data_IF_762947507153
#
_entry.id   IF_762947507153
#
_cell.length_a   1.000
_cell.length_b   1.000
_cell.length_c   1.000
_cell.angle_alpha   90.00
_cell.angle_beta   90.00
_cell.angle_gamma   90.00
#
_symmetry.space_group_name_H-M   'P 1'
#
loop_
_entity.id
_entity.type
_entity.pdbx_description
1 polymer ?
#
# COMPACT_ATOMS: atom_id res chain seq x y z
N UNK A 1 3.28 14.39 -18.99
CA UNK A 1 3.35 14.85 -18.03
C UNK A 1 2.02 15.23 -17.13
N UNK A 2 1.83 14.53 -15.96
CA UNK A 2 0.04 14.76 -15.38
C UNK A 2 0.84 15.98 -14.22
N UNK A 3 -0.24 17.16 -14.10
CA UNK A 3 0.21 17.55 -12.94
C UNK A 3 -0.96 18.10 -11.89
N UNK A 4 -0.65 17.98 -10.51
CA UNK A 4 -1.51 18.04 -9.58
C UNK A 4 -1.55 18.92 -8.97
N UNK A 5 -2.59 19.74 -8.52
CA UNK A 5 -2.34 20.99 -7.42
C UNK A 5 -3.16 21.00 -6.33
N UNK A 6 -2.67 21.01 -5.30
CA UNK A 6 -3.51 20.44 -3.57
C UNK A 6 -3.64 22.38 -3.11
N UNK A 7 -5.14 22.23 -3.33
CA UNK A 7 -5.65 23.82 -2.80
C UNK A 7 -5.70 23.39 -1.30
N UNK A 8 -5.33 24.84 -0.68
CA UNK A 8 -6.10 24.97 0.56
C UNK A 8 -5.40 24.31 1.94
N UNK A 9 -3.86 23.88 1.40
CA UNK A 9 -3.19 22.80 2.14
C UNK A 9 -2.56 24.39 3.05
N UNK A 10 -2.87 23.85 4.77
CA UNK A 10 -2.45 24.74 5.89
C UNK A 10 -0.85 24.72 5.36
N UNK A 11 -0.94 26.35 5.56
CA UNK A 11 0.66 26.53 5.84
C UNK A 11 1.53 25.79 6.57
N UNK A 12 1.26 26.00 7.88
CA UNK A 12 2.20 24.79 8.88
C UNK A 12 2.21 23.21 7.94
N UNK A 13 1.50 22.60 7.54
CA UNK A 13 1.46 21.45 6.59
C UNK A 13 2.49 21.29 5.75
N UNK A 14 2.29 22.64 5.02
CA UNK A 14 2.97 23.06 4.08
C UNK A 14 4.75 23.29 4.07
N UNK A 15 5.01 24.29 5.43
CA UNK A 15 6.60 24.04 5.82
C UNK A 15 6.96 22.63 6.41
N UNK A 16 6.05 22.41 7.01
CA UNK A 16 6.23 20.59 7.81
C UNK A 16 7.11 19.97 6.27
N UNK A 17 6.01 19.83 5.21
CA UNK A 17 6.66 18.64 4.23
C UNK A 17 8.16 19.39 3.42
N UNK A 18 7.69 20.54 3.51
CA UNK A 18 9.05 21.45 2.83
C UNK A 18 10.55 20.91 4.08
N UNK A 19 10.42 21.15 5.18
CA UNK A 19 11.77 20.55 5.97
C UNK A 19 11.83 19.27 5.61
N UNK A 20 11.13 18.58 6.11
CA UNK A 20 10.65 16.57 5.77
C UNK A 20 12.07 16.77 3.98
N UNK A 21 11.28 16.99 3.09
CA UNK A 21 12.23 16.93 2.18
C UNK A 21 13.53 18.53 1.96
N UNK A 22 13.75 18.88 2.24
CA UNK A 22 15.14 19.21 2.85
C UNK A 22 16.15 18.63 3.61
N UNK A 23 15.23 17.90 4.72
CA UNK A 23 16.35 17.00 5.47
C UNK A 23 16.83 16.07 4.50
N UNK A 24 15.35 15.58 3.50
CA UNK A 24 15.73 14.13 2.75
C UNK A 24 16.50 15.04 1.37
N UNK A 25 17.20 15.87 1.22
CA UNK A 25 17.85 16.13 0.31
C UNK A 25 17.11 16.37 -1.44
N UNK A 26 16.09 16.26 -1.46
CA UNK A 26 14.61 16.28 -2.07
C UNK A 26 13.84 17.76 -2.40
N UNK A 27 13.96 18.23 -3.47
CA UNK A 27 13.00 19.18 -3.58
C UNK A 27 11.50 18.90 -3.18
N UNK A 28 10.32 19.59 -2.68
CA UNK A 28 9.34 19.68 -2.46
C UNK A 28 8.17 18.67 -3.31
N UNK A 29 8.19 18.84 -4.11
CA UNK A 29 7.51 18.42 -5.55
C UNK A 29 8.15 16.94 -5.61
N UNK A 30 9.63 16.59 -5.83
CA UNK A 30 10.40 15.11 -5.20
C UNK A 30 9.92 14.39 -4.55
N UNK A 31 9.47 15.01 -3.42
CA UNK A 31 9.55 14.57 -1.95
C UNK A 31 8.21 13.77 -1.93
N UNK A 32 7.32 14.55 -2.79
CA UNK A 32 5.49 14.55 -2.49
C UNK A 32 5.47 13.61 -3.46
N UNK A 33 5.96 13.67 -4.39
CA UNK A 33 5.84 12.98 -5.38
C UNK A 33 6.11 10.96 -5.35
N UNK A 34 7.05 11.44 -4.40
CA UNK A 34 7.43 9.98 -3.65
C UNK A 34 6.09 9.28 -2.66
N UNK A 35 5.65 10.64 -1.61
CA UNK A 35 4.77 10.25 -0.87
C UNK A 35 3.34 9.55 -1.69
N UNK A 36 3.01 10.21 -3.06
CA UNK A 36 2.06 9.91 -3.46
C UNK A 36 2.43 8.52 -4.36
N UNK A 37 3.32 8.33 -4.75
CA UNK A 37 3.86 6.83 -5.17
C UNK A 37 3.76 5.88 -4.02
N UNK A 38 4.30 6.46 -2.61
CA UNK A 38 4.06 5.07 -1.67
C UNK A 38 2.58 4.78 -1.54
N UNK A 39 1.55 5.59 -1.04
CA UNK A 39 0.47 5.83 -1.08
C UNK A 39 -0.31 5.19 -1.83
N UNK A 40 -0.04 5.07 -3.23
CA UNK A 40 -0.63 4.40 -4.22
C UNK A 40 -0.45 2.72 -4.39
N UNK A 41 0.16 2.57 -3.99
CA UNK A 41 1.64 1.21 -4.07
C UNK A 41 1.02 0.24 -2.87
N UNK A 42 0.69 1.00 -2.11
CA UNK A 42 -0.44 0.18 -0.41
C UNK A 42 -1.92 0.17 -0.84
N UNK A 43 -2.38 -1.15 -1.25
CA UNK A 43 -3.79 -1.45 -1.88
C UNK A 43 -4.36 -1.46 -0.16
N UNK A 44 -5.78 -0.43 0.10
CA UNK A 44 -6.27 -0.72 1.50
C UNK A 44 -6.54 -2.29 1.60
N UNK A 45 -6.50 -2.45 3.02
CA UNK A 45 -7.47 -3.21 3.70
C UNK A 45 -8.31 -4.14 2.78
N UNK A 46 -9.27 -3.17 1.76
CA UNK A 46 -10.49 -3.47 1.53
C UNK A 46 -10.08 -3.71 -0.24
N UNK A 47 -8.98 -3.24 -0.80
CA UNK A 47 -8.85 -3.73 -1.75
C UNK A 47 -8.06 -5.10 -1.72
N UNK A 48 -7.61 -5.43 -0.61
CA UNK A 48 -6.28 -6.59 -0.44
C UNK A 48 -7.44 -7.89 -0.17
N UNK A 49 -9.04 -7.39 0.61
CA UNK A 49 -9.80 -8.28 0.92
C UNK A 49 -10.76 -8.61 -0.22
N UNK A 50 -10.90 -7.25 -0.97
CA UNK A 50 -11.54 -7.57 -2.18
C UNK A 50 -10.99 -8.62 -3.17
N UNK A 51 -9.34 -8.38 -3.36
CA UNK A 51 -8.90 -9.28 -3.98
C UNK A 51 -8.87 -10.84 -3.88
N UNK A 52 -8.54 -10.91 -2.65
CA UNK A 52 -8.76 -12.25 -1.59
C UNK A 52 -9.66 -12.73 -2.62
N UNK A 53 -10.74 -12.17 -2.29
CA UNK A 53 -12.35 -13.05 -2.33
C UNK A 53 -12.13 -13.50 -3.77
N UNK A 54 -11.55 -12.61 -4.67
CA UNK A 54 -12.00 -12.79 -6.25
C UNK A 54 -11.07 -13.43 -6.67
N UNK A 55 -10.00 -13.78 -6.09
CA UNK A 55 -9.05 -15.22 -6.20
C UNK A 55 -9.08 -16.77 -5.80
N UNK A 56 -10.49 -16.34 -4.37
CA UNK A 56 -11.02 -17.60 -4.24
C UNK A 56 -12.02 -18.11 -4.88
N UNK A 57 -12.74 -17.20 -5.53
CA UNK A 57 -13.87 -17.34 -6.19
C UNK A 57 -13.31 -17.99 -7.85
N UNK A 58 -12.06 -17.01 -8.18
CA UNK A 58 -11.69 -17.77 -9.31
C UNK A 58 -10.90 -19.04 -9.71
N UNK A 59 -10.22 -19.63 -8.37
CA UNK A 59 -9.35 -20.89 -8.66
C UNK A 59 -10.17 -21.88 -8.02
N UNK A 60 -11.29 -21.97 -7.59
CA UNK A 60 -12.73 -23.08 -7.10
C UNK A 60 -11.78 -23.80 -6.27
N UNK A 61 -10.33 -23.92 -5.67
CA UNK A 61 -9.95 -24.58 -4.50
C UNK A 61 -10.23 -24.11 -3.27
N UNK A 62 -10.75 -25.21 -2.60
CA UNK A 62 -11.46 -25.17 -1.50
C UNK A 62 -10.35 -25.89 -0.66
N UNK A 63 -9.75 -25.53 0.59
CA UNK A 63 -8.97 -26.31 1.78
C UNK A 63 -9.63 -26.10 2.96
N UNK A 64 -9.55 -27.28 3.45
CA UNK A 64 -10.50 -27.62 4.58
C UNK A 64 -9.07 -27.58 5.49
N UNK A 65 -9.67 -26.68 7.04
CA UNK A 65 -8.81 -26.70 8.39
C UNK A 65 -8.17 -28.05 8.16
N UNK A 66 -8.71 -29.45 8.34
CA UNK A 66 -7.83 -30.47 8.21
C UNK A 66 -6.69 -30.77 7.48
N UNK A 67 -7.29 -30.16 6.15
CA UNK A 67 -5.52 -30.52 5.35
C UNK A 67 -4.79 -29.50 5.36
N UNK A 68 -4.69 -28.42 5.96
CA UNK A 68 -4.16 -27.15 6.22
C UNK A 68 -3.25 -27.68 6.96
N UNK A 69 -4.16 -28.78 8.36
CA UNK A 69 -3.07 -28.60 9.19
C UNK A 69 -2.59 -30.05 9.28
N UNK A 70 -2.92 -31.00 8.59
CA UNK A 70 -2.01 -32.26 7.96
C UNK A 70 -0.36 -31.83 6.85
N UNK A 71 -1.13 -30.81 6.13
CA UNK A 71 0.15 -30.19 4.68
C UNK A 71 1.07 -29.48 5.99
N UNK A 72 0.57 -28.89 6.61
CA UNK A 72 1.91 -28.14 7.95
C UNK A 72 2.74 -29.38 8.73
N UNK A 73 2.07 -30.34 9.34
CA UNK A 73 2.57 -31.16 10.06
C UNK A 73 3.54 -32.20 8.87
N UNK A 74 3.06 -32.17 7.48
CA UNK A 74 4.23 -32.91 6.97
C UNK A 74 5.08 -32.35 6.49
N UNK A 75 5.67 -31.28 6.41
CA UNK A 75 6.87 -30.15 6.11
C UNK A 75 7.49 -29.81 6.94
N UNK A 76 6.97 -30.66 8.34
CA UNK A 76 7.77 -29.93 9.95
C UNK A 76 8.57 -32.15 9.91
N UNK A 77 8.26 -33.24 9.09
CA UNK A 77 8.79 -34.23 9.00
C UNK A 77 10.58 -34.50 8.08
#
# INVERSE_FOLDING_TARGET
MTVVTIRNVPDRVRDELAARAARAGKSLQEYLRGVLIEAADKPTVDEVLARARTRVAATGVRVTPAATLAARDADRR
#
